data_IF_329619654963
#
_entry.id   IF_329619654963
#
_cell.length_a   1.000
_cell.length_b   1.000
_cell.length_c   1.000
_cell.angle_alpha   90.00
_cell.angle_beta   90.00
_cell.angle_gamma   90.00
#
_symmetry.space_group_name_H-M   'P 1'
#
loop_
_entity.id
_entity.type
_entity.pdbx_description
1 polymer ?
#
# COMPACT_ATOMS: atom_id res chain seq x y z
N UNK A 1 15.41 -87.01 -18.85
CA UNK A 1 15.93 -86.41 -20.21
C UNK A 1 15.54 -84.93 -20.21
N UNK A 2 13.77 -85.12 -20.12
CA UNK A 2 12.54 -84.09 -19.24
C UNK A 2 13.00 -83.36 -18.21
N UNK A 3 13.64 -83.35 -17.16
CA UNK A 3 13.78 -82.86 -16.07
C UNK A 3 14.65 -80.91 -16.44
N UNK A 4 15.80 -81.42 -17.33
CA UNK A 4 16.94 -80.66 -17.59
C UNK A 4 15.54 -79.59 -18.55
N UNK A 5 14.38 -79.78 -19.30
CA UNK A 5 13.69 -78.72 -20.42
C UNK A 5 12.84 -78.03 -18.84
N UNK A 6 12.17 -78.71 -18.36
CA UNK A 6 11.49 -77.85 -17.36
C UNK A 6 12.13 -76.49 -16.35
N UNK A 7 13.65 -76.87 -16.13
CA UNK A 7 14.62 -75.47 -15.01
C UNK A 7 14.86 -75.04 -15.91
N UNK A 8 14.69 -74.87 -17.45
CA UNK A 8 15.21 -74.16 -17.93
C UNK A 8 13.84 -73.17 -18.37
N UNK A 9 12.91 -73.46 -18.26
CA UNK A 9 11.69 -72.85 -18.74
C UNK A 9 10.88 -72.30 -17.60
N UNK A 10 10.98 -72.71 -15.99
CA UNK A 10 11.23 -71.79 -14.72
C UNK A 10 11.97 -70.85 -14.77
N UNK A 11 13.15 -70.75 -15.55
CA UNK A 11 14.02 -69.98 -14.68
C UNK A 11 13.72 -68.29 -16.20
N UNK A 12 13.12 -68.47 -17.41
CA UNK A 12 12.43 -67.96 -18.17
C UNK A 12 11.34 -67.23 -17.80
N UNK A 13 10.28 -67.40 -16.53
CA UNK A 13 9.04 -67.28 -16.59
C UNK A 13 8.45 -66.91 -15.16
N UNK A 14 9.19 -65.75 -14.35
CA UNK A 14 8.94 -65.26 -13.04
C UNK A 14 7.95 -64.79 -12.98
N UNK A 15 6.82 -66.00 -11.95
CA UNK A 15 5.65 -65.39 -11.87
C UNK A 15 4.76 -64.11 -11.72
N UNK A 16 3.75 -63.76 -12.07
CA UNK A 16 3.25 -62.32 -11.70
C UNK A 16 2.72 -62.50 -10.69
N UNK A 17 2.77 -61.25 -10.02
CA UNK A 17 2.54 -60.27 -9.01
C UNK A 17 2.40 -61.34 -7.71
N UNK A 18 3.57 -61.15 -6.42
CA UNK A 18 3.63 -61.06 -5.37
C UNK A 18 4.58 -59.82 -4.96
N UNK A 19 4.64 -59.03 -4.40
CA UNK A 19 5.70 -58.30 -3.81
C UNK A 19 5.52 -56.23 -4.46
N UNK A 20 4.06 -56.34 -5.06
CA UNK A 20 4.38 -55.07 -5.49
C UNK A 20 3.68 -54.32 -4.27
N UNK A 21 3.58 -54.89 -2.96
CA UNK A 21 2.87 -54.08 -2.31
C UNK A 21 4.19 -53.31 -0.88
N UNK A 22 5.42 -53.75 -1.43
CA UNK A 22 6.33 -52.98 -0.44
C UNK A 22 6.96 -51.67 -1.28
N UNK A 23 6.16 -51.36 -2.26
CA UNK A 23 6.67 -50.36 -3.32
C UNK A 23 5.71 -49.06 -3.04
N UNK A 24 4.69 -48.85 -2.41
CA UNK A 24 3.98 -48.36 -1.55
C UNK A 24 3.73 -47.35 -0.35
N UNK A 25 4.88 -47.90 -0.15
CA UNK A 25 5.35 -47.38 1.28
C UNK A 25 6.44 -46.05 1.26
N UNK A 26 6.92 -46.29 0.30
CA UNK A 26 8.60 -45.39 0.12
C UNK A 26 8.11 -44.42 -0.63
N UNK A 27 6.67 -44.12 -1.18
CA UNK A 27 6.56 -42.57 -1.89
C UNK A 27 5.57 -41.68 -0.73
N UNK A 28 6.52 -41.18 0.17
CA UNK A 28 6.17 -40.93 1.25
C UNK A 28 7.23 -39.89 1.88
N UNK A 29 8.07 -39.04 0.62
CA UNK A 29 8.75 -38.11 1.18
C UNK A 29 9.23 -37.26 -0.18
N UNK A 30 8.41 -36.30 -0.72
CA UNK A 30 9.06 -35.20 -1.48
C UNK A 30 9.12 -34.20 -0.30
N UNK A 31 10.11 -33.50 -0.28
CA UNK A 31 10.50 -32.20 0.71
C UNK A 31 10.17 -31.43 -0.44
N UNK A 32 9.01 -31.38 -1.09
CA UNK A 32 8.99 -29.84 -2.13
C UNK A 32 7.88 -29.49 -1.50
N UNK A 33 7.28 -29.51 -0.62
CA UNK A 33 6.42 -28.29 0.46
C UNK A 33 7.76 -26.97 0.84
N UNK A 34 8.03 -26.43 -0.39
CA UNK A 34 8.39 -25.45 -0.42
C UNK A 34 7.79 -24.39 0.86
N UNK A 35 7.97 -24.06 1.56
CA UNK A 35 7.46 -22.99 2.75
C UNK A 35 6.83 -22.08 1.91
N UNK A 36 5.38 -21.76 2.23
CA UNK A 36 4.75 -21.18 1.66
C UNK A 36 5.44 -19.77 1.42
N UNK A 37 6.33 -19.34 0.66
CA UNK A 37 6.79 -18.20 0.25
C UNK A 37 5.96 -17.37 1.23
N UNK A 38 6.61 -16.46 2.57
CA UNK A 38 6.10 -15.54 2.51
C UNK A 38 5.65 -14.51 1.67
N UNK A 39 4.40 -14.48 1.34
CA UNK A 39 4.08 -13.04 0.86
C UNK A 39 4.42 -12.16 1.87
N UNK A 40 5.44 -11.84 2.17
CA UNK A 40 5.41 -10.47 2.87
C UNK A 40 3.89 -9.53 2.65
N UNK A 41 3.21 -9.57 3.79
CA UNK A 41 1.82 -9.16 3.25
C UNK A 41 2.13 -7.67 3.33
N UNK A 42 2.24 -7.26 2.05
CA UNK A 42 2.76 -5.95 1.39
C UNK A 42 1.50 -5.10 1.94
N UNK A 43 1.70 -4.32 3.29
CA UNK A 43 1.04 -3.55 4.09
C UNK A 43 -0.27 -2.95 3.34
N UNK A 44 -1.11 -3.37 3.12
CA UNK A 44 -2.16 -3.46 2.41
C UNK A 44 -3.10 -2.02 3.20
N UNK A 45 -2.32 -1.42 3.80
CA UNK A 45 -2.66 -0.31 5.10
C UNK A 45 -1.97 0.93 4.04
N UNK A 46 -0.80 0.19 4.05
CA UNK A 46 -0.33 1.91 3.09
C UNK A 46 -0.43 2.13 1.51
N UNK A 47 -0.91 0.73 1.28
CA UNK A 47 -2.03 1.64 -0.36
C UNK A 47 -2.88 1.66 -0.04
N UNK A 48 -3.63 1.64 0.82
CA UNK A 48 -5.04 2.14 0.94
C UNK A 48 -5.11 3.36 1.63
N UNK A 49 -3.93 3.78 2.45
CA UNK A 49 -3.58 5.78 2.63
C UNK A 49 -3.45 6.35 1.29
N UNK A 50 -2.23 5.54 0.64
CA UNK A 50 -2.10 6.22 -0.36
C UNK A 50 -3.19 6.77 -1.89
N UNK A 51 -4.32 5.47 -1.69
CA UNK A 51 -5.69 5.77 -2.09
C UNK A 51 -6.47 6.66 -1.96
N UNK A 52 -6.41 6.71 -0.43
CA UNK A 52 -7.49 7.36 0.58
C UNK A 52 -7.02 8.57 0.25
N UNK A 53 -5.47 9.57 0.36
CA UNK A 53 -4.75 10.11 -0.20
C UNK A 53 -5.39 10.84 -0.96
N UNK A 54 -5.28 9.95 -2.33
CA UNK A 54 -5.67 10.35 -3.68
C UNK A 54 -6.84 10.98 -3.95
N UNK A 55 -7.32 10.24 -3.75
CA UNK A 55 -9.04 10.49 -3.53
C UNK A 55 -9.65 11.73 -2.80
N UNK A 56 -8.91 12.16 -1.74
CA UNK A 56 -9.26 13.24 -1.05
C UNK A 56 -8.49 14.59 -1.62
N UNK A 57 -7.54 14.31 -2.05
CA UNK A 57 -6.50 15.75 -2.90
C UNK A 57 -6.88 16.01 -3.99
N UNK A 58 -7.75 14.59 -4.75
CA UNK A 58 -8.19 14.60 -6.13
C UNK A 58 -9.95 15.24 -5.95
N UNK A 59 -10.32 15.40 -5.01
CA UNK A 59 -12.00 15.86 -5.13
C UNK A 59 -11.53 17.37 -5.23
N UNK A 60 -10.63 17.49 -3.44
CA UNK A 60 -10.66 19.08 -3.33
C UNK A 60 -9.83 19.91 -4.30
N UNK A 61 -8.99 19.11 -5.25
CA UNK A 61 -8.17 19.44 -5.79
C UNK A 61 -9.01 20.08 -7.44
N UNK A 62 -10.02 19.38 -7.52
CA UNK A 62 -10.95 19.88 -8.97
C UNK A 62 -11.80 20.73 -8.16
N UNK A 63 -12.06 20.76 -7.28
CA UNK A 63 -13.39 21.18 -6.62
C UNK A 63 -12.71 23.07 -6.76
N UNK A 64 -11.35 22.65 -6.51
CA UNK A 64 -10.74 24.57 -5.92
C UNK A 64 -9.96 24.49 -7.26
N UNK A 65 -9.74 23.80 -8.21
CA UNK A 65 -9.47 24.70 -9.79
C UNK A 65 -10.48 25.19 -10.23
N UNK A 66 -11.90 24.32 -10.76
CA UNK A 66 -13.02 24.52 -11.33
C UNK A 66 -14.22 25.26 -10.87
N UNK A 67 -14.10 25.30 -9.59
CA UNK A 67 -14.82 26.31 -8.77
C UNK A 67 -14.55 26.73 -7.29
N UNK A 68 -13.38 27.30 -7.44
CA UNK A 68 -12.97 27.87 -5.98
C UNK A 68 -13.77 28.86 -5.28
N UNK A 69 -14.70 29.68 -5.96
CA UNK A 69 -15.46 30.71 -5.14
C UNK A 69 -16.32 29.75 -4.70
N UNK A 70 -16.81 28.86 -5.17
CA UNK A 70 -18.32 28.40 -4.83
C UNK A 70 -17.28 27.50 -3.53
N UNK A 71 -16.11 26.37 -3.60
CA UNK A 71 -16.25 25.76 -2.03
C UNK A 71 -15.03 27.25 -1.20
N UNK A 72 -14.73 28.01 -1.61
CA UNK A 72 -14.30 28.47 -0.51
C UNK A 72 -15.52 29.57 0.08
N UNK A 73 -16.56 29.62 -0.37
CA UNK A 73 -17.79 30.43 0.39
C UNK A 73 -18.46 29.53 0.90
N UNK A 74 -18.29 27.93 1.56
CA UNK A 74 -18.08 27.38 2.09
C UNK A 74 -17.70 27.81 3.24
N UNK A 75 -16.34 27.85 3.28
CA UNK A 75 -15.70 28.03 4.48
C UNK A 75 -15.30 29.52 5.06
N UNK A 76 -15.80 30.29 4.35
CA UNK A 76 -15.50 31.68 4.79
C UNK A 76 -16.30 32.82 3.67
N UNK A 77 -16.83 34.19 4.31
CA UNK A 77 -17.50 34.88 3.33
C UNK A 77 -16.49 35.72 2.69
N UNK A 78 -15.29 35.75 3.37
CA UNK A 78 -14.12 36.49 2.45
C UNK A 78 -14.15 36.02 0.69
N UNK A 79 -14.35 36.47 -0.43
CA UNK A 79 -14.35 36.06 -1.09
C UNK A 79 -13.00 37.32 -2.05
N UNK A 80 -12.97 36.99 -3.68
CA UNK A 80 -11.79 37.75 -3.79
C UNK A 80 -10.90 37.00 -5.48
N UNK A 81 -10.56 37.85 -6.22
CA UNK A 81 -10.03 36.99 -7.62
C UNK A 81 -8.38 36.75 -6.68
N UNK A 82 -7.52 37.54 -6.06
CA UNK A 82 -6.54 36.97 -5.19
C UNK A 82 -6.93 35.57 -4.86
N UNK A 83 -8.02 35.56 -3.78
CA UNK A 83 -8.19 34.40 -2.96
C UNK A 83 -8.63 32.98 -3.87
N UNK A 84 -9.58 33.79 -4.98
CA UNK A 84 -10.02 32.75 -5.99
C UNK A 84 -8.28 32.20 -6.95
N UNK A 85 -7.46 32.71 -7.41
CA UNK A 85 -6.17 32.42 -8.06
C UNK A 85 -5.06 31.70 -6.88
N UNK A 86 -5.56 32.02 -5.78
CA UNK A 86 -4.22 31.23 -5.13
C UNK A 86 -5.18 29.87 -4.44
N UNK A 87 -6.61 29.68 -4.70
CA UNK A 87 -7.28 28.48 -3.84
C UNK A 87 -7.02 27.45 -5.48
N UNK A 88 -6.81 28.23 -6.92
CA UNK A 88 -6.62 27.37 -7.83
C UNK A 88 -5.55 26.78 -8.44
N UNK A 89 -4.24 27.74 -7.70
CA UNK A 89 -2.87 27.16 -7.45
C UNK A 89 -2.40 26.13 -6.46
N UNK A 90 -3.32 26.34 -5.13
CA UNK A 90 -3.21 25.13 -4.18
C UNK A 90 -4.41 23.80 -5.00
N UNK A 91 -5.54 24.22 -5.53
CA UNK A 91 -6.02 23.03 -5.46
C UNK A 91 -5.27 22.17 -7.13
N UNK A 92 -4.06 22.71 -7.68
CA UNK A 92 -3.32 22.18 -8.84
C UNK A 92 -1.85 21.33 -8.00
N UNK A 93 -1.81 21.92 -7.11
CA UNK A 93 -0.79 20.97 -6.13
C UNK A 93 -1.31 20.08 -5.94
N UNK A 94 -2.77 20.03 -5.38
CA UNK A 94 -3.34 18.79 -4.90
C UNK A 94 -3.65 17.53 -5.61
N UNK A 95 -3.93 18.01 -6.73
CA UNK A 95 -4.03 17.62 -8.19
C UNK A 95 -2.71 16.20 -7.96
N UNK A 96 -1.58 17.28 -8.38
CA UNK A 96 -0.43 16.85 -8.48
C UNK A 96 -0.19 15.92 -7.12
N UNK A 97 -0.24 15.99 -5.90
CA UNK A 97 -0.37 15.19 -4.73
C UNK A 97 -1.13 13.75 -4.94
N UNK A 98 -2.67 13.74 -5.62
CA UNK A 98 -3.39 12.96 -5.97
C UNK A 98 -2.65 12.25 -7.17
N UNK A 99 -2.08 12.66 -8.12
CA UNK A 99 -1.77 11.86 -9.22
C UNK A 99 0.36 11.39 -8.52
N UNK A 100 0.71 11.78 -7.68
CA UNK A 100 1.91 11.35 -6.98
C UNK A 100 1.21 10.31 -5.81
N UNK A 101 0.23 10.16 -5.51
CA UNK A 101 0.19 9.16 -4.68
C UNK A 101 -0.65 7.73 -5.01
N UNK A 102 -1.87 8.02 -6.01
CA UNK A 102 -2.04 7.64 -7.26
C UNK A 102 -0.99 6.87 -7.77
N UNK A 103 -0.01 7.00 -8.41
CA UNK A 103 1.28 6.61 -8.90
C UNK A 103 2.09 5.54 -7.98
N UNK A 104 2.22 6.44 -6.70
CA UNK A 104 2.96 5.61 -5.82
C UNK A 104 2.33 4.26 -4.91
N UNK A 105 0.93 4.21 -5.18
CA UNK A 105 0.03 3.42 -4.71
C UNK A 105 1.08 1.80 -4.61
N UNK A 106 1.17 1.56 -5.99
CA UNK A 106 1.51 0.19 -6.25
C UNK A 106 3.05 0.01 -6.13
N UNK A 107 4.12 1.16 -5.84
CA UNK A 107 5.61 0.99 -6.17
C UNK A 107 6.15 0.00 -4.89
N UNK A 108 7.28 -0.64 -5.42
CA UNK A 108 7.73 -1.54 -4.33
C UNK A 108 7.83 -0.71 -3.22
N UNK A 109 8.72 -1.32 -2.09
CA UNK A 109 9.65 -0.78 -1.04
C UNK A 109 10.76 -0.74 -1.46
N UNK A 110 10.91 1.01 -1.38
CA UNK A 110 12.21 1.88 -1.93
C UNK A 110 12.45 2.49 -1.25
N UNK A 111 13.91 3.45 -1.54
CA UNK A 111 13.89 4.93 -0.87
C UNK A 111 13.54 5.74 -1.34
N UNK A 112 13.26 5.94 -2.81
CA UNK A 112 11.85 6.96 -3.73
C UNK A 112 10.82 6.73 -2.77
N UNK A 113 10.08 5.66 -2.58
CA UNK A 113 8.72 5.40 -1.97
C UNK A 113 8.69 5.95 -0.53
N UNK A 114 10.04 5.63 0.46
CA UNK A 114 9.93 5.94 1.62
C UNK A 114 10.36 7.54 1.57
N UNK A 115 10.76 8.24 1.23
CA UNK A 115 11.04 9.46 0.69
C UNK A 115 9.91 10.12 0.71
N UNK A 116 9.04 9.67 -0.69
CA UNK A 116 7.22 10.46 -0.64
C UNK A 116 6.47 10.10 0.36
N UNK A 117 6.52 9.07 1.04
CA UNK A 117 6.02 9.01 2.87
C UNK A 117 6.18 10.32 3.32
N UNK A 118 7.58 10.23 3.70
CA UNK A 118 8.18 11.02 4.44
C UNK A 118 7.93 12.73 3.98
N UNK A 119 7.88 13.10 2.98
CA UNK A 119 7.21 14.07 2.47
C UNK A 119 6.04 14.71 2.37
N UNK A 120 4.96 13.49 2.11
CA UNK A 120 3.80 13.54 2.27
C UNK A 120 3.33 13.90 4.31
N UNK A 121 4.44 13.08 4.93
CA UNK A 121 4.29 13.21 6.26
C UNK A 121 4.15 14.94 6.84
N UNK A 122 5.68 15.64 6.33
CA UNK A 122 5.98 16.88 6.58
C UNK A 122 4.57 18.07 6.50
N UNK A 123 4.31 17.39 5.11
CA UNK A 123 3.19 18.34 4.19
C UNK A 123 1.85 18.22 4.83
N UNK A 124 1.45 17.10 5.21
CA UNK A 124 0.59 17.36 6.36
C UNK A 124 0.45 17.67 7.65
N UNK A 125 1.66 17.70 7.71
CA UNK A 125 1.79 18.23 9.56
C UNK A 125 1.85 19.80 9.38
N UNK A 126 2.64 20.13 8.26
CA UNK A 126 2.97 21.57 8.33
C UNK A 126 0.95 22.16 8.40
N UNK A 127 0.24 21.42 6.95
CA UNK A 127 -0.95 21.69 6.55
C UNK A 127 -1.79 21.73 8.13
N UNK A 128 -1.48 20.47 8.79
CA UNK A 128 -2.39 20.66 9.82
C UNK A 128 -2.10 22.01 10.64
N UNK A 129 -1.12 22.15 11.00
CA UNK A 129 -0.47 23.80 11.71
C UNK A 129 -1.30 24.62 11.36
N UNK A 130 -1.06 24.86 10.20
CA UNK A 130 -1.95 26.20 9.85
C UNK A 130 -3.43 26.03 9.44
N UNK A 131 -3.97 24.83 9.58
CA UNK A 131 -5.01 24.78 9.31
C UNK A 131 -5.52 25.08 10.52
N UNK A 132 -5.40 24.49 11.67
CA UNK A 132 -5.89 24.91 13.06
C UNK A 132 -5.45 26.40 13.60
N UNK A 133 -4.34 26.56 13.12
CA UNK A 133 -4.43 28.40 13.60
C UNK A 133 -5.52 29.31 12.93
N UNK A 134 -5.42 29.06 11.60
CA UNK A 134 -6.90 29.32 10.80
C UNK A 134 -8.17 29.58 11.76
N UNK A 135 -8.29 28.06 12.18
CA UNK A 135 -9.49 27.83 12.69
C UNK A 135 -9.61 28.45 13.84
N UNK A 136 -8.69 28.58 15.03
CA UNK A 136 -8.75 29.06 15.94
C UNK A 136 -8.65 30.39 16.00
N UNK A 137 -7.99 30.92 14.88
CA UNK A 137 -7.88 32.70 14.66
C UNK A 137 -9.30 32.96 14.32
N UNK A 138 -10.35 32.32 13.82
CA UNK A 138 -11.51 32.55 13.39
C UNK A 138 -11.74 32.34 12.16
N UNK A 139 -10.59 32.94 11.10
CA UNK A 139 -10.36 32.89 9.98
C UNK A 139 -11.42 32.33 9.11
N UNK A 140 -11.93 30.78 9.05
CA UNK A 140 -12.68 29.96 8.87
C UNK A 140 -13.86 29.65 9.72
N UNK A 141 -14.94 29.56 9.21
CA UNK A 141 -16.20 29.01 9.80
C UNK A 141 -15.91 27.56 10.39
N UNK A 142 -17.11 26.99 11.14
CA UNK A 142 -16.74 25.84 11.69
C UNK A 142 -16.68 24.45 10.70
N UNK A 143 -16.43 24.62 9.64
CA UNK A 143 -16.16 23.10 8.63
C UNK A 143 -14.50 23.60 8.57
N UNK A 144 -13.92 24.22 8.80
CA UNK A 144 -12.38 24.36 8.67
C UNK A 144 -11.83 23.56 9.65
N UNK A 145 -12.45 22.59 10.92
CA UNK A 145 -12.34 21.71 11.69
C UNK A 145 -12.11 20.10 10.78
N UNK A 146 -12.73 20.10 9.30
CA UNK A 146 -12.57 19.40 9.11
C UNK A 146 -11.67 19.44 8.21
N UNK A 147 -11.04 20.52 7.50
CA UNK A 147 -9.64 20.61 7.12
C UNK A 147 -9.04 19.83 7.88
N UNK A 148 -8.77 20.60 9.20
CA UNK A 148 -7.52 20.30 10.58
C UNK A 148 -7.20 18.51 10.58
N UNK A 149 -8.98 17.87 10.61
CA UNK A 149 -9.14 16.23 10.61
C UNK A 149 -8.73 15.80 9.70
N UNK A 150 -8.76 16.44 8.82
CA UNK A 150 -7.93 15.40 7.28
C UNK A 150 -6.46 15.61 7.33
N UNK A 151 -5.93 16.41 7.39
CA UNK A 151 -4.52 16.92 7.63
C UNK A 151 -3.72 16.22 8.65
N UNK A 152 -4.54 16.05 10.19
CA UNK A 152 -3.98 15.53 10.98
C UNK A 152 -4.08 13.81 11.14
N UNK A 153 -5.02 13.37 10.36
CA UNK A 153 -5.22 12.06 10.18
C UNK A 153 -4.58 11.30 9.37
N UNK A 154 -4.14 12.38 7.84
CA UNK A 154 -3.04 12.09 7.10
C UNK A 154 -1.98 12.22 7.50
N UNK A 155 -1.31 13.02 8.57
CA UNK A 155 -0.06 12.99 9.33
C UNK A 155 0.25 11.99 10.08
N UNK A 156 -1.02 11.71 10.66
CA UNK A 156 -0.32 10.53 11.45
C UNK A 156 -0.07 9.16 10.91
N UNK A 157 -1.12 8.51 9.69
CA UNK A 157 -0.91 7.99 9.03
C UNK A 157 0.24 7.67 8.60
N UNK A 158 0.69 8.63 7.78
CA UNK A 158 2.12 8.47 6.86
C UNK A 158 3.42 8.55 8.34
N UNK A 159 3.27 9.57 9.36
CA UNK A 159 4.18 9.42 9.91
C UNK A 159 4.17 7.69 10.90
N UNK A 160 2.92 6.90 11.00
CA UNK A 160 3.12 5.79 11.36
C UNK A 160 4.08 5.27 10.01
N UNK A 161 4.09 5.13 8.99
CA UNK A 161 4.76 4.41 7.76
C UNK A 161 6.06 4.83 8.30
N UNK A 162 6.40 6.51 8.17
CA UNK A 162 7.87 7.00 8.14
C UNK A 162 8.37 6.18 9.35
N UNK A 163 8.55 6.09 10.24
CA UNK A 163 9.07 5.79 11.41
C UNK A 163 8.59 4.80 12.04
N UNK A 164 7.79 4.21 12.18
CA UNK A 164 6.99 3.06 13.44
C UNK A 164 7.60 1.55 12.28
N UNK A 165 7.49 1.67 11.33
CA UNK A 165 7.97 0.66 10.32
C UNK A 165 9.91 0.82 10.95
N UNK A 166 10.10 -0.06 12.26
CA UNK A 166 11.67 -0.50 12.74
C UNK A 166 11.74 -0.91 11.56
N UNK A 167 13.07 -0.81 11.51
CA UNK A 167 13.56 -1.76 10.93
C UNK A 167 14.90 -2.39 11.40
N UNK A 168 15.00 -3.93 11.25
CA UNK A 168 15.66 -5.22 11.87
C UNK A 168 16.70 -4.53 11.14
N UNK A 169 18.01 -3.93 12.04
CA UNK A 169 19.69 -4.05 11.41
C UNK A 169 20.12 -5.15 11.37
N UNK A 170 19.59 -5.30 10.05
CA UNK A 170 20.36 -7.00 9.15
C UNK A 170 21.59 -6.16 8.76
N UNK A 171 22.41 -6.72 10.31
CA UNK A 171 24.01 -7.30 9.64
C UNK A 171 24.20 -6.80 8.05
N UNK A 172 25.70 -6.02 8.48
CA UNK A 172 26.73 -5.22 7.91
C UNK A 172 27.34 -6.30 8.38
N UNK A 173 27.49 -7.45 7.77
CA UNK A 173 28.91 -8.08 8.14
C UNK A 173 29.83 -8.01 7.29
#
# INVERSE_FOLDING_TARGET
MEDRWQAAMDAFNPAPSANMESAGALVGSRPDARPPVNQERRPMKLRALMILNAIIAGVFGIGFVLVPEQVMSLYSSETGATLDLLCQLFGAALIGFAALTWLARNAPDSEARRAIVVALFVCDLVGCAVALLAQIDGVVNALGWSTVAIYFWLAVGFGYFAFAVKREPGTAM
#
